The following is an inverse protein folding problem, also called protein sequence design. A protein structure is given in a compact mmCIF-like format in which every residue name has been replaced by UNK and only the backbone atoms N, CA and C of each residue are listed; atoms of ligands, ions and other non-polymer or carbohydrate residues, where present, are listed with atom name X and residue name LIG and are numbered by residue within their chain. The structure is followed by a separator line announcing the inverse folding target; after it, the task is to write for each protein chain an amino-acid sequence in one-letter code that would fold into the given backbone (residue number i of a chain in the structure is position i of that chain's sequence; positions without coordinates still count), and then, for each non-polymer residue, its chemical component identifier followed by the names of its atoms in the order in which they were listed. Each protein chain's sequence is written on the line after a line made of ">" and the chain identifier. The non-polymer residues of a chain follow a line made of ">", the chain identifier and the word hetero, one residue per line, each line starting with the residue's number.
data_IF_379557469256
#
_entry.id   IF_379557469256
#
_cell.length_a   1.000
_cell.length_b   1.000
_cell.length_c   1.000
_cell.angle_alpha   90.00
_cell.angle_beta   90.00
_cell.angle_gamma   90.00
#
_symmetry.space_group_name_H-M   'P 1'
#
loop_
_entity.id
_entity.type
_entity.pdbx_description
1 polymer ?
#
# COMPACT_ATOMS: atom_id res chain seq x y z
N UNK A 1 26.95 -14.91 28.55
CA UNK A 1 25.85 -14.43 28.21
C UNK A 1 26.05 -13.35 27.68
N UNK A 2 25.07 -13.34 26.46
CA UNK A 2 24.92 -12.17 25.41
C UNK A 2 23.90 -10.97 25.77
N UNK A 3 24.08 -10.07 26.53
CA UNK A 3 23.36 -8.81 26.69
C UNK A 3 22.03 -8.70 25.38
N UNK A 4 21.14 -8.97 25.10
CA UNK A 4 20.85 -8.46 24.18
C UNK A 4 19.20 -7.69 24.63
N UNK A 5 19.83 -6.62 24.52
CA UNK A 5 18.92 -5.63 25.33
C UNK A 5 17.52 -4.90 23.86
N UNK A 6 16.74 -5.52 23.60
CA UNK A 6 15.48 -5.31 22.96
C UNK A 6 14.67 -4.32 23.93
N UNK A 7 14.46 -3.37 22.88
CA UNK A 7 13.01 -1.99 23.44
C UNK A 7 14.17 -0.69 22.74
N UNK A 8 14.66 -0.16 21.77
CA UNK A 8 15.20 0.93 21.45
C UNK A 8 13.84 0.67 19.70
N UNK A 9 12.84 1.92 19.62
CA UNK A 9 12.73 2.40 18.49
C UNK A 9 13.93 2.72 17.65
N UNK A 10 13.52 2.52 16.58
CA UNK A 10 14.16 2.88 15.23
C UNK A 10 13.37 4.53 15.18
N UNK A 11 14.46 5.45 15.20
CA UNK A 11 14.47 7.14 14.83
C UNK A 11 14.41 6.92 12.93
N UNK A 12 13.31 7.85 12.69
CA UNK A 12 12.78 7.94 11.67
C UNK A 12 15.05 8.77 11.16
N UNK A 13 15.29 9.99 11.72
CA UNK A 13 16.41 10.15 11.54
C UNK A 13 17.48 9.12 11.10
N UNK A 14 17.44 8.37 12.21
CA UNK A 14 18.39 6.83 11.74
C UNK A 14 18.14 6.18 10.78
N UNK A 15 17.19 6.47 10.45
CA UNK A 15 17.36 5.84 8.72
C UNK A 15 17.83 6.70 7.94
N UNK A 16 17.60 8.01 8.07
CA UNK A 16 17.98 9.02 7.05
C UNK A 16 19.58 8.97 6.55
N UNK A 17 20.25 8.49 7.33
CA UNK A 17 21.67 8.51 7.59
C UNK A 17 22.14 7.53 6.24
N UNK A 18 21.17 6.38 5.95
CA UNK A 18 21.27 5.22 5.34
C UNK A 18 21.32 5.70 4.22
N UNK A 19 22.23 5.93 3.12
CA UNK A 19 22.54 6.32 1.61
C UNK A 19 20.97 5.84 0.50
N UNK A 20 20.58 4.46 0.77
CA UNK A 20 19.53 3.97 0.04
C UNK A 20 18.02 3.68 0.45
N UNK A 21 17.95 4.24 1.80
CA UNK A 21 17.08 4.83 2.69
C UNK A 21 16.99 6.49 2.64
N UNK A 22 17.60 7.23 2.32
CA UNK A 22 17.31 8.74 1.59
C UNK A 22 16.57 9.12 1.08
N UNK A 23 16.57 8.25 -0.25
CA UNK A 23 15.34 8.94 -0.94
C UNK A 23 13.71 8.35 -0.88
N UNK A 24 13.58 8.05 0.28
CA UNK A 24 11.94 7.47 0.46
C UNK A 24 11.79 8.88 1.41
N UNK A 25 10.54 9.00 1.11
CA UNK A 25 9.69 10.12 2.29
C UNK A 25 10.06 10.39 3.17
N UNK A 26 9.96 11.89 4.46
CA UNK A 26 9.56 11.58 5.87
C UNK A 26 8.54 10.28 6.09
N UNK A 27 7.63 10.37 5.85
CA UNK A 27 5.93 9.56 6.23
C UNK A 27 6.49 7.82 5.71
N UNK A 28 7.46 7.86 4.73
CA UNK A 28 7.69 6.02 4.30
C UNK A 28 8.72 5.60 5.02
N UNK A 29 9.71 6.34 5.78
CA UNK A 29 10.84 6.14 6.43
C UNK A 29 10.33 5.79 8.16
N UNK A 30 8.84 6.74 8.55
CA UNK A 30 8.63 6.89 10.04
C UNK A 30 7.73 5.20 9.99
N UNK A 31 6.99 5.25 8.73
CA UNK A 31 6.00 3.94 8.44
C UNK A 31 6.82 2.81 8.90
N UNK A 32 8.36 2.95 8.08
CA UNK A 32 9.42 1.36 7.98
C UNK A 32 9.37 1.34 9.23
N UNK A 33 9.89 3.11 10.30
CA UNK A 33 10.84 2.83 11.52
C UNK A 33 9.97 2.07 12.69
N UNK A 34 8.73 1.96 12.19
CA UNK A 34 7.64 1.36 13.06
C UNK A 34 7.92 -0.36 13.13
N UNK A 35 8.17 -0.37 12.10
CA UNK A 35 8.19 -2.23 11.47
C UNK A 35 9.98 -2.38 11.71
N UNK A 36 10.56 -2.14 12.35
CA UNK A 36 12.40 -1.99 12.65
C UNK A 36 12.37 -2.38 14.06
N UNK A 37 13.08 -3.25 14.26
CA UNK A 37 13.84 -3.47 15.67
C UNK A 37 15.03 -3.24 15.84
N UNK A 38 15.62 -2.24 16.71
CA UNK A 38 16.69 -2.20 16.72
C UNK A 38 17.67 -3.31 17.85
N UNK A 39 18.86 -3.69 17.89
CA UNK A 39 19.47 -4.53 18.61
C UNK A 39 20.67 -3.99 18.62
N UNK A 40 21.30 -4.01 20.06
CA UNK A 40 22.42 -3.71 20.68
C UNK A 40 23.54 -4.69 20.59
N UNK A 41 24.41 -4.77 20.46
CA UNK A 41 26.07 -6.07 20.40
C UNK A 41 27.02 -5.87 21.23
N UNK A 42 27.41 -6.23 21.96
CA UNK A 42 28.84 -6.12 22.66
C UNK A 42 29.53 -6.57 21.45
N UNK A 43 30.93 -6.07 21.51
CA UNK A 43 32.12 -6.13 21.06
C UNK A 43 32.36 -7.58 20.51
N UNK A 44 32.20 -8.41 20.15
CA UNK A 44 32.69 -10.25 20.06
C UNK A 44 31.38 -11.10 19.62
N UNK A 45 30.07 -10.15 19.75
CA UNK A 45 29.10 -11.00 20.07
C UNK A 45 29.02 -11.07 18.64
N UNK A 46 28.28 -13.10 18.52
CA UNK A 46 27.50 -13.30 17.26
C UNK A 46 25.92 -12.58 16.76
N UNK A 47 25.80 -12.33 16.04
CA UNK A 47 24.78 -11.85 15.11
C UNK A 47 24.17 -12.58 14.65
N UNK A 48 24.30 -13.55 13.84
CA UNK A 48 24.02 -14.81 13.18
C UNK A 48 24.89 -15.80 12.50
N UNK A 49 24.35 -17.19 12.59
CA UNK A 49 25.49 -18.30 11.99
C UNK A 49 25.04 -18.63 10.61
N UNK A 50 25.96 -19.19 9.93
CA UNK A 50 25.51 -19.99 8.67
C UNK A 50 24.99 -21.28 9.46
N UNK A 51 24.43 -21.14 8.00
CA UNK A 51 22.91 -22.31 8.36
C UNK A 51 21.80 -21.91 9.11
N UNK A 52 21.78 -20.92 9.87
CA UNK A 52 20.28 -20.31 10.25
C UNK A 52 19.51 -20.15 9.53
N UNK A 53 18.44 -19.88 9.58
CA UNK A 53 17.41 -19.02 8.63
C UNK A 53 17.02 -17.69 8.82
N UNK A 54 17.02 -17.05 7.40
CA UNK A 54 17.24 -15.91 7.14
C UNK A 54 15.78 -15.14 8.04
N UNK A 55 16.30 -14.70 8.74
CA UNK A 55 14.74 -13.87 9.48
C UNK A 55 14.25 -12.27 9.03
N UNK A 56 15.35 -11.96 8.37
CA UNK A 56 15.06 -10.43 7.89
C UNK A 56 16.61 -9.68 7.01
N UNK A 57 16.29 -8.68 6.87
CA UNK A 57 17.38 -7.63 6.73
C UNK A 57 18.05 -6.93 7.94
N UNK A 58 19.15 -7.25 7.93
CA UNK A 58 19.89 -6.45 8.73
C UNK A 58 20.55 -5.03 8.69
N UNK A 59 20.56 -3.91 9.06
CA UNK A 59 21.20 -3.51 8.44
C UNK A 59 22.30 -2.49 9.69
N UNK A 60 23.54 -2.20 9.38
CA UNK A 60 24.27 -1.33 11.06
C UNK A 60 23.72 0.26 10.90
N UNK A 61 23.59 0.42 11.70
CA UNK A 61 23.23 1.73 12.76
C UNK A 61 24.22 2.25 13.11
N UNK A 62 25.01 1.70 14.34
CA UNK A 62 26.46 2.02 14.40
C UNK A 62 27.48 0.81 14.71
N UNK A 63 28.87 1.11 14.64
CA UNK A 63 29.62 0.51 14.62
C UNK A 63 30.31 -0.24 13.77
N UNK A 64 30.25 -1.37 13.94
CA UNK A 64 30.95 -2.70 12.67
C UNK A 64 30.93 -3.88 12.72
N UNK A 65 30.25 -5.07 11.80
CA UNK A 65 30.11 -6.40 11.56
C UNK A 65 30.92 -6.77 10.89
N UNK A 66 31.96 -7.95 11.46
CA UNK A 66 32.95 -8.77 10.39
C UNK A 66 31.69 -9.86 9.81
N UNK A 67 32.19 -10.43 8.77
CA UNK A 67 31.83 -11.58 8.32
C UNK A 67 33.01 -11.86 8.53
N UNK A 68 32.39 -13.44 8.88
CA UNK A 68 33.73 -14.44 8.82
C UNK A 68 33.09 -15.89 8.56
N UNK A 69 33.64 -16.94 7.86
CA UNK A 69 33.59 -17.85 7.38
C UNK A 69 34.19 -18.76 8.47
N UNK A 70 33.48 -19.66 8.95
CA UNK A 70 34.08 -20.63 10.20
C UNK A 70 34.72 -21.74 9.77
N UNK A 71 35.85 -22.51 9.14
CA UNK A 71 36.21 -23.45 8.66
C UNK A 71 35.64 -24.67 9.97
N UNK A 72 35.43 -26.07 9.54
CA UNK A 72 35.31 -27.11 10.61
C UNK A 72 36.57 -27.63 11.36
N UNK A 73 37.79 -26.80 10.57
CA UNK A 73 39.14 -26.77 11.49
C UNK A 73 39.56 -26.01 12.91
N UNK A 74 38.83 -25.29 12.77
CA UNK A 74 38.43 -23.81 13.59
C UNK A 74 39.32 -22.74 13.38
N UNK A 75 39.45 -22.51 11.70
CA UNK A 75 40.25 -21.42 10.90
C UNK A 75 39.06 -20.48 10.91
N UNK A 76 39.09 -19.55 11.70
CA UNK A 76 38.02 -18.46 10.89
C UNK A 76 38.99 -17.44 10.04
N UNK A 77 38.26 -17.69 8.88
CA UNK A 77 38.50 -16.71 7.64
C UNK A 77 37.92 -15.28 7.55
N UNK A 78 38.31 -14.60 7.90
CA UNK A 78 37.49 -13.14 8.05
C UNK A 78 37.07 -12.77 6.26
N UNK A 79 35.77 -12.60 6.26
CA UNK A 79 35.82 -12.17 4.78
C UNK A 79 35.86 -10.74 4.41
N UNK A 80 34.37 -10.18 5.36
CA UNK A 80 34.40 -8.47 5.16
C UNK A 80 34.15 -7.43 6.56
N UNK A 81 34.49 -6.63 6.46
CA UNK A 81 33.93 -5.59 7.83
C UNK A 81 32.76 -4.41 7.16
N UNK A 82 31.70 -4.84 7.34
CA UNK A 82 30.80 -3.78 7.13
C UNK A 82 30.41 -2.98 8.20
N UNK A 83 30.64 -1.49 7.77
CA UNK A 83 30.39 -0.39 9.02
C UNK A 83 28.90 0.26 8.12
N UNK A 84 28.56 1.17 9.23
CA UNK A 84 27.28 1.80 8.73
C UNK A 84 26.98 2.10 8.03
N UNK A 85 25.79 1.82 7.03
CA UNK A 85 24.93 1.75 5.56
C UNK A 85 26.02 1.38 4.83
N UNK A 86 27.00 0.36 5.18
CA UNK A 86 27.12 -0.55 4.15
C UNK A 86 26.32 -1.88 3.86
N UNK A 87 25.93 -1.94 2.85
CA UNK A 87 25.54 -3.17 2.16
C UNK A 87 26.08 -3.39 1.11
N UNK A 88 26.59 -4.87 0.75
CA UNK A 88 27.62 -4.68 -0.37
C UNK A 88 26.98 -4.74 -1.53
N UNK A 89 25.39 -4.85 -1.88
CA UNK A 89 24.32 -4.53 -2.62
C UNK A 89 23.02 -4.53 -2.40
N UNK A 90 22.51 -3.19 -1.66
CA UNK A 90 21.25 -2.91 -1.07
C UNK A 90 20.44 -2.40 -1.96
N UNK A 91 21.08 -1.77 -3.41
CA UNK A 91 20.43 -1.04 -4.32
C UNK A 91 18.92 -2.01 -5.02
N UNK A 92 19.98 -3.37 -5.29
CA UNK A 92 19.09 -4.44 -5.91
C UNK A 92 17.59 -4.40 -4.84
N UNK A 93 17.90 -5.18 -3.90
CA UNK A 93 16.57 -5.39 -3.52
C UNK A 93 15.57 -4.06 -2.83
N UNK A 94 16.13 -2.84 -2.89
CA UNK A 94 15.39 -1.79 -2.17
C UNK A 94 14.92 -1.49 -3.27
N UNK A 95 15.41 -1.48 -4.64
CA UNK A 95 15.14 -1.46 -6.10
C UNK A 95 14.01 -2.27 -6.35
N UNK A 96 14.06 -3.35 -6.10
CA UNK A 96 13.01 -4.13 -6.09
C UNK A 96 12.05 -4.31 -5.62
N UNK A 97 11.94 -4.13 -3.98
CA UNK A 97 10.94 -3.54 -3.24
C UNK A 97 10.09 -2.34 -3.64
N UNK A 98 10.74 -1.47 -3.85
CA UNK A 98 10.48 -0.09 -4.40
C UNK A 98 9.47 -0.22 -5.97
N UNK A 99 9.87 -1.32 -6.66
CA UNK A 99 9.15 -1.50 -7.92
C UNK A 99 7.89 -2.24 -7.51
N UNK A 100 7.82 -3.41 -6.64
CA UNK A 100 7.06 -4.05 -5.89
C UNK A 100 6.06 -3.13 -5.31
N UNK A 101 6.29 -2.53 -4.48
CA UNK A 101 5.75 -1.13 -3.87
C UNK A 101 5.33 -0.49 -4.98
N UNK A 102 5.72 0.45 -5.99
CA UNK A 102 5.02 1.00 -7.06
C UNK A 102 4.04 -0.17 -7.69
N UNK A 103 4.64 -0.89 -8.17
CA UNK A 103 3.44 -1.81 -9.05
C UNK A 103 1.97 -2.06 -8.55
N UNK A 104 2.19 -2.44 -6.43
CA UNK A 104 0.71 -2.67 -5.85
C UNK A 104 0.16 -1.45 -5.70
N UNK A 105 0.47 -0.20 -5.35
CA UNK A 105 0.21 0.52 -5.31
C UNK A 105 -0.69 1.36 -6.87
N UNK A 106 -0.17 0.91 -7.80
CA UNK A 106 -0.38 1.10 -8.69
C UNK A 106 -1.87 -0.20 -9.21
N UNK A 107 -1.42 -1.75 -9.19
CA UNK A 107 -2.67 -2.50 -9.05
C UNK A 107 -3.46 -1.87 -8.03
N UNK A 108 -3.67 -1.03 -7.22
CA UNK A 108 -4.48 -1.20 -5.93
C UNK A 108 -5.21 0.36 -6.48
N UNK A 109 -4.68 1.26 -7.23
CA UNK A 109 -5.09 2.64 -8.31
C UNK A 109 -5.87 1.78 -8.97
N UNK A 110 -5.93 0.88 -9.70
CA UNK A 110 -6.58 0.15 -10.67
C UNK A 110 -7.46 -0.44 -10.14
N UNK A 111 -7.94 -0.76 -9.10
CA UNK A 111 -8.50 -1.79 -8.53
C UNK A 111 -9.99 -0.94 -8.21
N UNK A 112 -9.30 -0.06 -7.55
CA UNK A 112 -10.03 1.01 -6.98
C UNK A 112 -10.73 2.41 -8.00
N UNK A 113 -9.75 1.89 -9.29
CA UNK A 113 -10.60 2.43 -10.70
C UNK A 113 -11.37 1.85 -10.98
N UNK A 114 -11.14 0.81 -11.00
CA UNK A 114 -12.02 0.01 -12.04
C UNK A 114 -13.44 -0.59 -10.76
N UNK A 115 -13.19 -0.51 -9.46
CA UNK A 115 -13.99 -0.63 -8.58
C UNK A 115 -15.03 0.50 -8.00
N UNK A 116 -14.74 1.70 -8.59
CA UNK A 116 -15.59 2.92 -8.67
C UNK A 116 -16.26 3.01 -9.65
N UNK A 117 -15.57 2.89 -10.97
CA UNK A 117 -16.01 3.36 -12.05
C UNK A 117 -16.75 2.31 -13.01
N UNK A 118 -16.55 1.14 -12.32
CA UNK A 118 -17.96 0.23 -13.45
C UNK A 118 -19.18 0.29 -12.41
N UNK A 119 -19.15 0.37 -10.86
CA UNK A 119 -20.87 0.72 -10.63
C UNK A 119 -21.14 1.95 -10.62
N UNK A 120 -20.55 3.12 -10.66
CA UNK A 120 -20.71 4.44 -11.08
C UNK A 120 -21.18 4.46 -12.40
N UNK A 121 -20.20 3.66 -13.86
CA UNK A 121 -20.99 3.85 -15.11
C UNK A 121 -22.13 2.84 -15.37
N UNK A 122 -22.08 1.99 -14.46
CA UNK A 122 -23.39 0.78 -14.82
C UNK A 122 -24.40 1.71 -14.08
N UNK A 123 -24.44 2.39 -13.43
CA UNK A 123 -25.42 3.12 -12.56
C UNK A 123 -25.85 3.97 -13.43
N UNK A 124 -24.55 4.82 -14.22
CA UNK A 124 -24.88 6.16 -14.69
C UNK A 124 -26.05 5.66 -16.02
N UNK A 125 -25.12 4.73 -16.98
CA UNK A 125 -26.05 3.96 -18.19
C UNK A 125 -27.50 3.93 -17.65
N UNK A 126 -27.66 2.66 -16.76
CA UNK A 126 -29.19 2.18 -16.29
C UNK A 126 -30.02 3.69 -15.47
N UNK A 127 -29.59 4.42 -15.36
CA UNK A 127 -30.14 5.89 -15.05
C UNK A 127 -30.41 6.33 -16.20
N UNK A 128 -29.30 6.63 -17.31
CA UNK A 128 -30.49 7.24 -18.54
C UNK A 128 -31.31 6.00 -19.81
N UNK A 129 -31.21 5.33 -19.32
CA UNK A 129 -32.14 4.14 -20.01
C UNK A 129 -33.57 4.17 -19.37
N UNK A 130 -33.45 4.15 -17.84
CA UNK A 130 -34.33 4.49 -17.01
C UNK A 130 -35.76 5.89 -17.47
N UNK A 131 -34.75 7.16 -17.66
CA UNK A 131 -34.95 8.06 -18.33
C UNK A 131 -35.94 8.20 -19.73
N UNK A 132 -34.95 7.40 -20.64
CA UNK A 132 -35.27 6.80 -22.00
C UNK A 132 -36.58 6.28 -22.10
N UNK A 133 -36.90 5.45 -21.34
CA UNK A 133 -38.20 4.29 -21.13
C UNK A 133 -39.25 5.89 -20.41
N UNK A 134 -39.19 6.14 -19.50
CA UNK A 134 -39.94 7.31 -18.92
C UNK A 134 -40.35 8.48 -19.88
N UNK A 135 -39.57 8.65 -20.70
CA UNK A 135 -39.47 9.02 -21.87
C UNK A 135 -39.65 11.18 -21.22
N UNK A 136 -38.85 10.64 -19.93
CA UNK A 136 -38.50 12.63 -19.19
C UNK A 136 -37.16 12.00 -18.22
N UNK A 137 -36.38 13.08 -18.18
CA UNK A 137 -35.54 13.37 -17.44
C UNK A 137 -35.78 13.51 -15.69
N UNK A 138 -36.67 12.87 -15.11
CA UNK A 138 -37.28 13.25 -13.67
C UNK A 138 -38.21 12.15 -14.09
N UNK A 139 -37.60 11.09 -13.19
CA UNK A 139 -38.59 9.31 -13.21
C UNK A 139 -38.19 8.82 -11.69
N UNK A 140 -38.53 7.90 -11.16
CA UNK A 140 -38.51 7.52 -10.24
C UNK A 140 -37.92 5.93 -10.30
N UNK A 141 -36.49 5.92 -9.21
CA UNK A 141 -35.57 4.66 -9.58
C UNK A 141 -37.29 3.28 -9.25
N UNK A 142 -36.48 2.34 -10.08
CA UNK A 142 -37.36 1.09 -9.90
C UNK A 142 -36.68 0.23 -9.24
N UNK A 143 -37.43 0.31 -7.82
CA UNK A 143 -37.28 -0.79 -7.07
C UNK A 143 -36.57 -0.37 -6.04
N UNK A 144 -36.10 -0.86 -4.69
CA UNK A 144 -35.28 -0.36 -3.95
C UNK A 144 -33.58 -0.46 -4.20
N UNK A 145 -32.79 0.26 -3.27
CA UNK A 145 -31.51 0.48 -3.66
C UNK A 145 -30.99 -0.84 -3.45
N UNK A 146 -31.89 -2.22 -2.49
CA UNK A 146 -31.14 -3.26 -2.94
C UNK A 146 -31.84 -4.24 -4.17
N UNK A 147 -32.74 -3.81 -5.15
CA UNK A 147 -33.20 -4.38 -6.28
C UNK A 147 -32.18 -3.86 -7.18
N UNK A 148 -32.13 -2.77 -7.31
CA UNK A 148 -30.86 -2.04 -8.45
C UNK A 148 -29.67 -2.32 -7.81
N UNK A 149 -28.98 -2.68 -6.65
CA UNK A 149 -28.05 -3.63 -6.36
C UNK A 149 -27.62 -5.08 -7.06
N UNK A 150 -28.47 -5.45 -6.57
CA UNK A 150 -28.81 -7.03 -7.18
C UNK A 150 -28.56 -7.00 -8.84
N UNK A 151 -29.57 -6.25 -9.34
CA UNK A 151 -29.53 -5.84 -10.65
C UNK A 151 -27.81 -5.50 -11.66
N UNK A 152 -27.56 -4.51 -10.90
CA UNK A 152 -26.21 -3.77 -11.35
C UNK A 152 -25.09 -4.71 -10.96
N UNK A 153 -25.41 -5.98 -9.98
CA UNK A 153 -24.17 -6.95 -9.92
C UNK A 153 -23.50 -6.38 -8.79
N UNK A 154 -23.87 -5.46 -7.74
CA UNK A 154 -23.07 -4.90 -6.65
C UNK A 154 -24.01 -5.03 -5.32
N UNK A 155 -23.46 -4.43 -4.67
CA UNK A 155 -23.98 -4.40 -2.58
C UNK A 155 -25.27 -2.74 -2.88
N UNK A 156 -25.79 -2.60 -1.95
CA UNK A 156 -26.41 -1.56 -1.56
C UNK A 156 -25.50 -0.41 -0.87
N UNK A 157 -24.75 -0.17 -0.50
CA UNK A 157 -24.02 0.82 0.41
C UNK A 157 -22.71 0.99 -1.07
N UNK A 158 -22.80 0.42 -2.23
CA UNK A 158 -22.36 1.04 -3.56
C UNK A 158 -22.81 1.84 -4.59
N UNK A 159 -24.42 1.14 -4.55
CA UNK A 159 -25.33 2.17 -4.88
C UNK A 159 -25.45 3.58 -4.41
N UNK A 160 -25.60 3.38 -3.11
CA UNK A 160 -25.71 4.60 -2.24
C UNK A 160 -24.48 5.33 -1.90
N UNK A 161 -23.82 4.92 -2.38
CA UNK A 161 -22.15 6.02 -2.44
C UNK A 161 -21.80 6.23 -4.39
N UNK A 162 -22.80 5.77 -4.67
CA UNK A 162 -22.45 6.29 -7.16
C UNK A 162 -23.08 6.85 -6.67
N UNK A 163 -24.81 6.91 -6.21
CA UNK A 163 -25.40 8.18 -6.51
C UNK A 163 -25.43 9.55 -5.32
N UNK A 164 -24.98 9.33 -4.67
CA UNK A 164 -23.90 10.63 -3.23
C UNK A 164 -23.37 11.36 -4.57
N UNK A 165 -22.21 10.42 -5.26
CA UNK A 165 -21.01 10.73 -5.84
C UNK A 165 -21.74 11.74 -7.29
N UNK A 166 -22.71 10.86 -7.64
CA UNK A 166 -23.45 11.43 -9.06
C UNK A 166 -23.83 13.18 -8.50
N UNK A 167 -24.83 13.23 -7.33
CA UNK A 167 -25.18 14.41 -6.90
C UNK A 167 -24.27 15.40 -6.67
N UNK A 168 -22.99 15.06 -5.79
CA UNK A 168 -21.73 15.57 -5.67
C UNK A 168 -21.16 16.46 -6.88
N UNK A 169 -21.31 15.47 -8.10
CA UNK A 169 -20.90 16.22 -9.65
C UNK A 169 -21.90 16.57 -9.99
N UNK A 170 -23.04 17.26 -9.62
CA UNK A 170 -23.40 18.21 -10.15
C UNK A 170 -24.78 16.98 -11.41
N UNK A 171 -24.67 15.93 -11.62
CA UNK A 171 -24.46 14.97 -12.74
C UNK A 171 -26.42 14.46 -12.45
N UNK A 172 -26.91 14.39 -11.29
CA UNK A 172 -28.70 13.92 -11.45
C UNK A 172 -28.70 14.62 -9.55
N UNK A 173 -29.88 15.12 -9.14
CA UNK A 173 -30.61 15.30 -8.12
C UNK A 173 -31.18 13.77 -7.84
N UNK A 174 -31.54 14.17 -6.48
CA UNK A 174 -31.99 12.64 -5.56
C UNK A 174 -33.01 13.34 -4.68
N UNK A 175 -34.36 13.27 -4.77
CA UNK A 175 -35.31 13.46 -3.84
C UNK A 175 -35.87 12.26 -3.39
N UNK A 176 -35.55 10.97 -2.00
CA UNK A 176 -36.22 9.87 -1.91
C UNK A 176 -35.73 9.04 -3.06
N UNK A 177 -36.93 8.67 -3.63
CA UNK A 177 -36.75 7.66 -4.80
C UNK A 177 -36.65 8.34 -6.09
N UNK A 178 -36.91 10.05 -6.29
CA UNK A 178 -37.50 10.59 -7.50
C UNK A 178 -35.57 11.28 -7.86
N UNK A 179 -35.60 10.72 -9.33
CA UNK A 179 -34.27 11.31 -9.79
C UNK A 179 -34.34 12.02 -10.69
N UNK A 180 -33.59 13.24 -11.05
CA UNK A 180 -33.65 13.96 -11.84
C UNK A 180 -32.35 13.98 -12.73
N UNK A 181 -32.22 13.93 -14.16
CA UNK A 181 -31.22 13.90 -14.59
C UNK A 181 -30.38 15.65 -15.13
N UNK A 182 -29.14 15.75 -14.64
CA UNK A 182 -28.65 17.22 -14.85
C UNK A 182 -28.37 17.42 -16.13
N UNK A 183 -26.95 16.36 -16.01
CA UNK A 183 -25.85 16.50 -16.90
C UNK A 183 -25.80 15.22 -18.08
N UNK A 184 -26.47 15.22 -19.42
CA UNK A 184 -27.05 14.15 -19.97
C UNK A 184 -25.50 13.41 -20.90
N UNK A 185 -24.19 14.05 -20.46
CA UNK A 185 -23.18 13.38 -20.13
C UNK A 185 -22.62 12.22 -19.32
N UNK A 186 -23.70 11.76 -18.32
CA UNK A 186 -24.18 11.18 -17.39
C UNK A 186 -23.49 9.58 -17.92
N UNK A 187 -23.52 9.24 -19.14
CA UNK A 187 -23.45 7.78 -20.17
C UNK A 187 -22.58 8.05 -20.32
N UNK A 188 -21.22 8.73 -20.12
CA UNK A 188 -19.65 8.90 -20.89
C UNK A 188 -18.99 8.59 -20.02
N UNK A 189 -19.37 9.50 -18.78
CA UNK A 189 -18.09 9.18 -17.45
C UNK A 189 -18.37 7.78 -16.38
#
# INVERSE_FOLDING_TARGET
>A
MTKVTSGVKVASEGLAAIPYLASLSTRERTDLARHCRVRTFDKGAIVFSEGQAATGVWVVLGGRVRLARSSPRGREQALHTESVGATRRPEVAFGVIAVLARRLRGFAALIEDLALRDVTARLSRFLVMEARRAGSDVFDLPGTRDDVAARLGTVRERISRSLAQLRRAGAISVQGRRIRIIDHRLAAR
#
